data_IF_735028132377
#
_entry.id   IF_735028132377
#
_cell.length_a   1.000
_cell.length_b   1.000
_cell.length_c   1.000
_cell.angle_alpha   90.00
_cell.angle_beta   90.00
_cell.angle_gamma   90.00
#
_symmetry.space_group_name_H-M   'P 1'
#
loop_
_entity.id
_entity.type
_entity.pdbx_description
1 polymer ?
#
# COMPACT_ATOMS: atom_id res chain seq x y z
N UNK A 1 10.21 -21.72 30.87
CA UNK A 1 11.66 -22.44 30.48
C UNK A 1 12.96 -20.95 30.59
N UNK A 2 13.40 -20.41 31.65
CA UNK A 2 14.43 -19.64 31.67
C UNK A 2 15.64 -19.47 31.01
N UNK A 3 15.59 -19.01 29.90
CA UNK A 3 17.30 -18.96 29.24
C UNK A 3 18.12 -19.05 29.77
N UNK A 4 19.12 -19.38 30.57
CA UNK A 4 20.32 -18.62 31.08
C UNK A 4 20.72 -17.53 30.54
N UNK A 5 20.84 -16.78 31.44
CA UNK A 5 21.47 -15.31 31.20
C UNK A 5 23.13 -14.98 31.10
N UNK A 6 23.73 -16.08 30.44
CA UNK A 6 24.79 -15.68 29.45
C UNK A 6 24.65 -14.49 29.10
N UNK A 7 25.45 -12.87 29.26
CA UNK A 7 25.08 -11.67 29.14
C UNK A 7 25.37 -11.92 27.36
N UNK A 8 24.77 -11.98 26.56
CA UNK A 8 24.63 -11.87 25.24
C UNK A 8 25.54 -10.49 24.48
N UNK A 9 26.69 -10.96 24.04
CA UNK A 9 27.82 -9.30 23.39
C UNK A 9 27.27 -9.14 21.99
N UNK A 10 27.60 -8.10 22.20
CA UNK A 10 27.32 -7.40 21.13
C UNK A 10 27.79 -7.89 19.64
N UNK A 11 28.75 -8.31 19.76
CA UNK A 11 30.32 -8.99 18.89
C UNK A 11 29.96 -10.25 18.48
N UNK A 12 29.12 -10.78 19.28
CA UNK A 12 28.58 -12.50 18.78
C UNK A 12 27.70 -12.50 18.55
N UNK A 13 27.10 -11.40 17.58
CA UNK A 13 25.39 -11.55 17.15
C UNK A 13 25.21 -10.28 16.57
N UNK A 14 26.49 -9.35 16.30
CA UNK A 14 26.16 -8.32 15.10
C UNK A 14 25.99 -8.71 13.58
N UNK A 15 27.43 -9.45 13.47
CA UNK A 15 27.30 -10.61 12.61
C UNK A 15 25.72 -11.01 11.70
N UNK A 16 25.67 -12.16 12.58
CA UNK A 16 24.51 -12.98 12.08
C UNK A 16 23.14 -12.31 11.83
N UNK A 17 22.92 -11.04 12.77
CA UNK A 17 21.89 -10.16 12.43
C UNK A 17 22.18 -9.06 11.67
N UNK A 18 23.52 -8.94 11.18
CA UNK A 18 23.56 -7.64 10.00
C UNK A 18 23.37 -8.64 8.78
N UNK A 19 23.78 -9.51 8.80
CA UNK A 19 23.03 -10.96 7.48
C UNK A 19 21.89 -11.19 7.27
N UNK A 20 21.18 -11.21 8.15
CA UNK A 20 19.58 -11.27 8.33
C UNK A 20 19.02 -9.88 7.60
N UNK A 21 19.66 -8.38 7.81
CA UNK A 21 19.28 -7.17 7.89
C UNK A 21 19.47 -6.91 5.99
N UNK A 22 20.48 -7.40 5.77
CA UNK A 22 21.27 -7.49 5.02
C UNK A 22 20.27 -8.32 3.65
N UNK A 23 19.78 -9.43 3.78
CA UNK A 23 18.66 -10.47 3.29
C UNK A 23 17.81 -9.50 3.18
N UNK A 24 16.96 -8.45 4.03
CA UNK A 24 16.07 -7.87 4.17
C UNK A 24 14.92 -8.54 4.82
N UNK A 25 15.36 -9.05 5.52
CA UNK A 25 14.18 -9.54 7.31
C UNK A 25 14.29 -7.93 7.98
N UNK A 26 12.93 -7.91 7.82
CA UNK A 26 12.33 -6.91 9.04
C UNK A 26 13.46 -6.82 10.55
N UNK A 27 13.57 -6.06 11.67
CA UNK A 27 14.33 -6.12 12.30
C UNK A 27 13.71 -6.36 13.43
N UNK A 28 12.53 -6.60 13.97
CA UNK A 28 12.20 -7.77 14.72
C UNK A 28 12.16 -8.77 14.28
N UNK A 29 11.76 -9.61 12.98
CA UNK A 29 12.47 -10.68 13.00
C UNK A 29 13.55 -11.25 13.17
N UNK A 30 14.85 -10.27 12.74
CA UNK A 30 16.31 -10.39 12.80
C UNK A 30 16.60 -10.78 14.02
N UNK A 31 16.40 -10.24 15.17
CA UNK A 31 16.65 -9.57 16.42
C UNK A 31 16.13 -11.15 17.22
N UNK A 32 15.04 -11.47 17.01
CA UNK A 32 13.90 -12.62 17.50
C UNK A 32 14.94 -13.51 16.93
N UNK A 33 15.17 -14.12 15.79
CA UNK A 33 16.53 -14.84 15.10
C UNK A 33 17.59 -14.98 15.99
N UNK A 34 18.50 -13.80 16.22
CA UNK A 34 19.84 -14.00 17.27
C UNK A 34 19.66 -14.10 18.77
N UNK A 35 18.09 -13.89 18.99
CA UNK A 35 18.09 -13.83 20.43
C UNK A 35 18.28 -12.53 21.76
N UNK A 36 18.01 -11.59 20.73
CA UNK A 36 17.55 -10.31 21.19
C UNK A 36 16.51 -9.72 21.35
N UNK A 37 15.86 -8.58 22.42
CA UNK A 37 14.84 -8.00 22.55
C UNK A 37 15.57 -6.83 21.33
N UNK A 38 14.26 -6.31 20.64
CA UNK A 38 14.27 -5.33 19.55
C UNK A 38 14.79 -3.68 20.35
N UNK A 39 14.43 -3.66 21.77
CA UNK A 39 14.75 -2.11 22.23
C UNK A 39 16.03 -2.24 22.15
N UNK A 40 16.65 -3.91 22.69
CA UNK A 40 18.35 -3.56 22.59
C UNK A 40 19.18 -3.18 21.55
N UNK A 41 18.65 -3.49 20.01
CA UNK A 41 18.85 -3.27 18.99
C UNK A 41 18.73 -1.73 18.75
N UNK A 42 17.64 -1.38 19.43
CA UNK A 42 17.31 0.48 19.05
C UNK A 42 18.54 1.05 19.90
N UNK A 43 18.08 0.62 21.50
CA UNK A 43 19.43 1.12 22.20
C UNK A 43 20.77 1.17 21.66
N UNK A 44 21.24 0.42 21.17
CA UNK A 44 22.64 0.45 20.40
C UNK A 44 22.83 1.19 18.59
N UNK A 45 21.90 0.85 18.24
CA UNK A 45 21.63 1.61 17.15
C UNK A 45 21.66 3.55 17.33
N UNK A 46 20.67 4.11 18.88
CA UNK A 46 21.01 5.35 18.98
C UNK A 46 22.21 5.90 19.70
N UNK A 47 23.05 4.97 20.43
CA UNK A 47 24.14 5.28 20.75
C UNK A 47 25.46 4.99 19.61
N UNK A 48 25.22 4.04 18.40
CA UNK A 48 26.12 4.22 17.11
C UNK A 48 26.00 5.49 16.44
N UNK A 49 24.90 6.40 16.47
CA UNK A 49 24.06 7.33 15.83
C UNK A 49 24.77 8.57 16.22
N UNK A 50 24.94 8.91 17.76
CA UNK A 50 25.53 9.68 18.51
C UNK A 50 26.96 9.39 18.59
N UNK A 51 27.60 8.41 18.42
CA UNK A 51 28.91 8.09 18.61
C UNK A 51 30.10 8.18 17.12
N UNK A 52 30.95 8.88 17.55
CA UNK A 52 31.78 9.21 16.39
C UNK A 52 32.76 7.90 16.28
N UNK A 53 33.39 6.86 16.82
CA UNK A 53 34.11 6.36 16.66
C UNK A 53 33.82 4.77 18.01
N UNK A 54 34.26 3.54 17.24
CA UNK A 54 33.98 2.51 18.43
C UNK A 54 32.69 1.67 18.27
N UNK A 55 32.54 0.84 18.52
CA UNK A 55 31.65 -0.48 18.54
C UNK A 55 30.36 -0.56 18.06
N UNK A 56 29.59 0.45 18.51
CA UNK A 56 28.35 1.15 18.70
C UNK A 56 28.35 1.75 17.43
N UNK A 57 29.40 2.80 16.92
CA UNK A 57 29.66 3.15 15.72
C UNK A 57 29.56 2.09 14.20
N UNK A 58 30.54 1.34 14.31
CA UNK A 58 30.68 0.53 13.54
C UNK A 58 29.62 -0.21 13.18
N UNK A 59 28.54 -0.87 14.22
CA UNK A 59 27.90 -1.63 13.94
C UNK A 59 26.76 -0.92 13.33
N UNK A 60 25.96 0.61 13.64
CA UNK A 60 25.68 1.70 13.31
C UNK A 60 25.45 1.62 11.70
N UNK A 61 26.66 1.97 11.31
CA UNK A 61 27.06 2.29 10.13
C UNK A 61 27.26 1.10 9.09
N UNK A 62 27.10 -0.43 9.65
CA UNK A 62 27.31 -1.76 9.07
C UNK A 62 26.11 -2.04 9.49
N UNK A 63 24.59 -2.04 9.52
CA UNK A 63 23.38 -1.78 9.91
C UNK A 63 22.86 -1.15 8.72
N UNK A 64 23.41 0.20 8.44
CA UNK A 64 22.38 1.37 7.57
C UNK A 64 23.20 0.81 6.39
N UNK A 65 24.54 0.05 5.92
CA UNK A 65 25.03 -0.43 4.75
C UNK A 65 23.84 -1.34 4.31
N UNK A 66 24.03 -2.61 5.58
CA UNK A 66 22.95 -4.03 5.34
C UNK A 66 21.80 -3.36 4.56
N UNK A 67 21.29 -2.60 5.30
CA UNK A 67 19.38 -1.98 5.03
C UNK A 67 19.61 -1.41 3.58
N UNK A 68 20.52 -0.79 3.09
CA UNK A 68 20.53 -0.24 1.84
C UNK A 68 20.84 -0.73 0.85
N UNK A 69 21.74 -2.16 1.25
CA UNK A 69 21.78 -3.19 -0.22
C UNK A 69 20.78 -4.05 0.18
N UNK A 70 20.41 -4.50 1.01
CA UNK A 70 19.24 -4.97 0.85
C UNK A 70 17.98 -4.13 -0.27
N UNK A 71 17.49 -3.31 0.10
CA UNK A 71 16.72 -2.27 -0.42
C UNK A 71 17.13 -2.17 -1.74
N UNK A 72 18.50 -1.91 -2.09
CA UNK A 72 18.94 -1.81 -3.86
C UNK A 72 18.78 -3.43 -4.31
N UNK A 73 18.79 -4.36 -3.83
CA UNK A 73 18.99 -5.77 -4.38
C UNK A 73 17.51 -5.87 -4.93
N UNK A 74 16.97 -5.41 -4.02
CA UNK A 74 15.40 -5.94 -4.43
C UNK A 74 14.61 -4.69 -4.81
N UNK A 75 14.94 -3.77 -5.76
CA UNK A 75 14.74 -2.92 -6.47
C UNK A 75 14.94 -3.51 -7.75
N UNK A 76 16.59 -4.13 -7.57
CA UNK A 76 17.36 -4.47 -9.14
C UNK A 76 16.31 -5.79 -9.32
N UNK A 77 15.56 -6.49 -8.44
CA UNK A 77 15.10 -7.88 -8.78
C UNK A 77 13.43 -6.93 -9.26
N UNK A 78 13.07 -6.11 -9.21
CA UNK A 78 11.69 -5.88 -9.30
C UNK A 78 11.90 -4.92 -10.98
N UNK A 79 13.07 -4.50 -11.26
CA UNK A 79 13.34 -4.22 -12.20
C UNK A 79 13.53 -5.02 -13.82
N UNK A 80 14.50 -6.61 -12.97
CA UNK A 80 14.39 -7.41 -13.78
C UNK A 80 13.20 -7.77 -13.86
N UNK A 81 12.11 -8.43 -12.93
CA UNK A 81 10.82 -8.24 -13.29
C UNK A 81 10.37 -7.50 -14.28
N UNK A 82 10.24 -6.55 -14.12
CA UNK A 82 9.62 -4.92 -14.97
C UNK A 82 10.27 -5.26 -16.42
N UNK A 83 11.70 -5.80 -16.75
CA UNK A 83 11.77 -6.17 -18.08
C UNK A 83 10.73 -7.12 -19.07
N UNK A 84 9.83 -8.27 -18.32
CA UNK A 84 9.28 -9.44 -18.80
C UNK A 84 7.81 -9.05 -18.70
N UNK A 85 7.19 -7.75 -17.34
CA UNK A 85 6.27 -7.57 -16.66
C UNK A 85 5.79 -6.35 -16.55
N UNK A 86 4.60 -5.81 -17.16
CA UNK A 86 4.58 -4.42 -17.23
C UNK A 86 3.89 -4.27 -15.88
N UNK A 87 3.15 -4.94 -15.17
CA UNK A 87 2.90 -4.61 -14.04
C UNK A 87 3.93 -4.39 -12.67
N UNK A 88 5.33 -5.10 -13.19
CA UNK A 88 6.21 -4.97 -11.72
C UNK A 88 6.83 -3.39 -12.35
N UNK A 89 6.70 -3.02 -13.39
CA UNK A 89 7.47 -1.33 -13.49
C UNK A 89 5.63 -0.50 -12.66
N UNK A 90 4.65 -1.17 -13.26
CA UNK A 90 3.47 -0.20 -12.73
C UNK A 90 3.70 -0.34 -11.16
N UNK A 91 3.56 -1.44 -10.74
CA UNK A 91 3.89 -1.90 -9.18
C UNK A 91 5.11 -0.68 -8.41
N UNK A 92 6.10 -0.81 -9.39
CA UNK A 92 7.44 0.49 -9.03
C UNK A 92 6.78 1.42 -8.49
N UNK A 93 6.59 2.49 -9.91
CA UNK A 93 6.37 3.88 -10.37
C UNK A 93 4.85 3.97 -9.34
N UNK A 94 4.21 3.46 -9.51
CA UNK A 94 2.58 3.74 -8.35
C UNK A 94 3.09 3.53 -7.11
N UNK A 95 4.67 3.42 -6.52
CA UNK A 95 5.15 3.34 -4.89
C UNK A 95 6.73 4.27 -5.23
N UNK A 96 7.41 4.42 -5.81
CA UNK A 96 7.97 5.48 -6.03
C UNK A 96 7.64 7.09 -6.46
N UNK A 97 7.17 6.86 -7.32
CA UNK A 97 6.23 8.20 -7.73
C UNK A 97 4.75 8.27 -7.57
N UNK A 98 3.91 8.56 -6.33
CA UNK A 98 3.10 8.10 -5.89
C UNK A 98 2.08 9.23 -6.60
N UNK A 99 2.21 10.82 -6.60
CA UNK A 99 2.11 11.77 -7.44
C UNK A 99 1.20 11.52 -8.58
N UNK A 100 2.21 11.38 -9.15
CA UNK A 100 1.97 10.98 -10.98
C UNK A 100 1.12 9.64 -11.28
N UNK A 101 1.92 8.82 -10.20
CA UNK A 101 1.31 6.93 -10.85
C UNK A 101 0.63 6.23 -9.91
N UNK A 102 -0.02 7.32 -8.43
CA UNK A 102 -1.00 6.14 -7.73
C UNK A 102 -1.96 6.41 -8.34
N UNK A 103 -3.22 5.25 -7.83
CA UNK A 103 -4.62 5.01 -8.40
C UNK A 103 -5.13 6.87 -7.63
N UNK A 104 -5.75 7.60 -8.04
CA UNK A 104 -6.53 8.63 -7.97
C UNK A 104 -8.08 7.69 -6.97
N UNK A 105 -8.05 7.69 -5.81
CA UNK A 105 -9.73 7.79 -5.34
C UNK A 105 -10.27 8.54 -5.62
N UNK A 106 -11.20 8.69 -7.07
CA UNK A 106 -12.03 9.24 -7.31
C UNK A 106 -13.70 9.06 -6.22
N UNK A 107 -13.28 10.19 -5.44
CA UNK A 107 -15.05 10.26 -4.81
C UNK A 107 -16.16 11.04 -6.00
N UNK A 108 -16.98 10.03 -5.78
CA UNK A 108 -18.09 9.99 -6.69
C UNK A 108 -19.06 11.30 -5.32
N UNK A 109 -19.21 12.60 -5.91
CA UNK A 109 -19.90 12.56 -4.86
C UNK A 109 -21.66 12.86 -5.47
N UNK A 110 -22.34 11.60 -5.17
CA UNK A 110 -23.60 11.38 -5.96
C UNK A 110 -24.74 12.77 -5.77
N UNK A 111 -24.38 13.64 -5.08
CA UNK A 111 -25.20 14.74 -4.18
C UNK A 111 -25.62 15.73 -5.21
N UNK A 112 -25.44 15.89 -6.77
CA UNK A 112 -25.81 17.03 -7.89
C UNK A 112 -26.38 16.82 -8.38
N UNK A 113 -27.14 15.65 -9.14
CA UNK A 113 -28.26 15.55 -9.99
C UNK A 113 -29.16 14.91 -9.37
N UNK A 114 -29.73 15.72 -8.44
CA UNK A 114 -31.32 15.63 -7.84
C UNK A 114 -32.18 15.73 -8.90
N UNK A 115 -32.37 15.48 -10.34
CA UNK A 115 -33.21 15.93 -11.29
C UNK A 115 -34.74 15.52 -10.48
N UNK A 116 -34.99 16.62 -9.91
CA UNK A 116 -37.02 16.23 -9.14
C UNK A 116 -37.55 15.80 -10.51
N UNK A 117 -38.01 14.79 -10.06
CA UNK A 117 -38.69 13.81 -11.74
C UNK A 117 -39.99 14.09 -10.25
N UNK A 118 -40.98 15.19 -10.87
CA UNK A 118 -41.98 15.27 -10.87
C UNK A 118 -43.09 14.55 -10.90
N UNK A 119 -43.36 13.46 -10.09
CA UNK A 119 -43.81 12.20 -11.04
C UNK A 119 -45.48 12.43 -10.96
N UNK A 120 -46.03 13.46 -10.59
CA UNK A 120 -46.99 14.10 -10.60
C UNK A 120 -48.10 14.59 -12.24
N UNK A 121 -46.61 15.55 -12.46
CA UNK A 121 -46.76 15.87 -14.12
C UNK A 121 -46.43 14.90 -14.98
N UNK A 122 -45.87 14.29 -15.02
CA UNK A 122 -45.62 13.35 -15.72
C UNK A 122 -46.36 12.11 -16.09
N UNK A 123 -47.43 12.10 -14.93
CA UNK A 123 -48.52 10.95 -15.08
C UNK A 123 -49.60 11.53 -14.92
N UNK A 124 -49.92 12.95 -15.44
CA UNK A 124 -51.26 13.51 -16.08
C UNK A 124 -50.39 13.80 -17.78
N UNK A 125 -49.67 14.12 -17.94
CA UNK A 125 -48.80 13.76 -19.59
C UNK A 125 -49.31 12.31 -20.21
N UNK A 126 -48.59 11.32 -19.21
CA UNK A 126 -48.81 10.19 -20.03
C UNK A 126 -50.58 9.87 -20.19
N UNK A 127 -51.36 10.21 -19.11
CA UNK A 127 -52.59 9.59 -18.86
C UNK A 127 -53.44 10.45 -19.89
N UNK A 128 -53.37 11.70 -20.13
CA UNK A 128 -53.97 12.18 -21.40
C UNK A 128 -52.99 11.90 -22.49
N UNK A 129 -51.91 11.48 -23.13
CA UNK A 129 -51.68 10.94 -24.02
C UNK A 129 -52.15 9.47 -24.48
N UNK A 130 -52.79 8.43 -23.23
CA UNK A 130 -53.35 7.36 -23.27
C UNK A 130 -54.53 7.84 -23.79
N UNK A 131 -55.12 8.73 -23.23
CA UNK A 131 -56.53 9.04 -23.26
C UNK A 131 -56.38 9.43 -24.95
N UNK A 132 -56.10 10.37 -25.17
CA UNK A 132 -56.09 10.72 -26.44
C UNK A 132 -55.87 9.50 -27.45
N UNK A 133 -54.90 8.33 -27.61
CA UNK A 133 -54.96 7.65 -28.49
C UNK A 133 -55.85 6.68 -28.35
N UNK A 134 -56.65 6.36 -27.11
CA UNK A 134 -57.73 5.48 -26.95
C UNK A 134 -59.05 6.12 -27.68
N UNK A 135 -58.91 7.44 -27.76
CA UNK A 135 -60.12 8.00 -28.41
C UNK A 135 -60.12 7.96 -30.23
N UNK A 136 -58.77 8.20 -30.46
CA UNK A 136 -58.00 8.24 -31.89
C UNK A 136 -58.45 6.85 -32.49
N UNK A 137 -58.38 5.52 -31.64
CA UNK A 137 -58.19 3.97 -32.02
C UNK A 137 -59.83 3.92 -31.78
N UNK A 138 -60.61 4.28 -30.82
CA UNK A 138 -62.32 3.94 -31.19
C UNK A 138 -63.13 4.69 -32.21
N UNK A 139 -62.09 5.79 -32.52
CA UNK A 139 -63.00 6.47 -33.89
C UNK A 139 -62.69 5.76 -35.15
N UNK A 140 -61.60 4.68 -34.92
CA UNK A 140 -60.86 4.30 -36.37
C UNK A 140 -61.74 2.94 -36.23
N UNK A 141 -62.13 2.03 -35.27
CA UNK A 141 -63.31 1.08 -35.39
C UNK A 141 -64.35 0.75 -35.30
N UNK A 142 -64.98 2.36 -35.79
CA UNK A 142 -66.51 2.26 -35.96
C UNK A 142 -66.56 2.67 -37.52
N UNK A 143 -66.03 1.40 -38.88
CA UNK A 143 -66.62 2.06 -39.85
C UNK A 143 -68.13 1.93 -39.93
N UNK A 144 -69.02 3.08 -40.22
CA UNK A 144 -70.08 2.77 -41.66
C UNK A 144 -69.72 1.73 -42.58
#
# INVERSE_FOLDING_TARGET
>A
MGRKKGSIKMIDISDPLIKLLKSGVPVIHACDAVGIASVTYYDWMKRGELATTGQYRDFYLRVKQARAEAVARNVAIIQKAASKSWQAAAWWLERSCPTEFAKRDVEINMTQNNVEINIDETREKITGRINSIAARVRTAEDPE
#
